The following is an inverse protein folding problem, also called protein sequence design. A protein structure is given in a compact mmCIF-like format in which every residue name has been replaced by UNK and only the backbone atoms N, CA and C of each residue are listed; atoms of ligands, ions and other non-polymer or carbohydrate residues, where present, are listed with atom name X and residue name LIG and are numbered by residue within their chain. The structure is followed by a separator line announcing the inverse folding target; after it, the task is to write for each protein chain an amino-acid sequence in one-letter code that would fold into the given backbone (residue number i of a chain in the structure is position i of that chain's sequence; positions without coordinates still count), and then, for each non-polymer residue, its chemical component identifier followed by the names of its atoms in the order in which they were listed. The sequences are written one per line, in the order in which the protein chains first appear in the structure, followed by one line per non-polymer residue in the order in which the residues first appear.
data_IF_454037694133
#
_entry.id   IF_454037694133
#
_cell.length_a   1.000
_cell.length_b   1.000
_cell.length_c   1.000
_cell.angle_alpha   90.00
_cell.angle_beta   90.00
_cell.angle_gamma   90.00
#
_symmetry.space_group_name_H-M   'P 1'
#
loop_
_entity.id
_entity.type
_entity.pdbx_description
1 polymer ?
#
# COMPACT_ATOMS: atom_id res chain seq x y z
N UNK A 1 -5.57 -67.62 42.74
CA UNK A 1 -4.83 -66.97 43.08
C UNK A 1 -5.60 -65.53 41.75
N UNK A 2 -5.39 -64.29 42.15
CA UNK A 2 -6.11 -63.47 41.64
C UNK A 2 -5.91 -62.50 40.89
N UNK A 3 -6.14 -62.59 39.80
CA UNK A 3 -5.36 -60.88 38.94
C UNK A 3 -6.54 -59.83 38.69
N UNK A 4 -5.67 -59.03 39.26
CA UNK A 4 -6.30 -57.60 39.23
C UNK A 4 -6.30 -56.75 38.26
N UNK A 5 -7.70 -56.98 37.15
CA UNK A 5 -8.02 -56.11 36.30
C UNK A 5 -7.63 -54.69 36.41
N UNK A 6 -7.09 -53.85 36.24
CA UNK A 6 -6.97 -52.43 36.79
C UNK A 6 -7.87 -51.42 35.31
N UNK A 7 -9.22 -51.47 35.45
CA UNK A 7 -9.65 -50.78 34.32
C UNK A 7 -9.11 -49.32 34.78
N UNK A 8 -8.14 -48.80 33.10
CA UNK A 8 -8.23 -47.52 32.94
C UNK A 8 -9.39 -46.74 32.39
N UNK A 9 -9.91 -46.04 33.23
CA UNK A 9 -10.83 -44.78 32.56
C UNK A 9 -10.24 -43.78 32.08
N UNK A 10 -10.50 -43.98 30.27
CA UNK A 10 -9.79 -42.92 29.76
C UNK A 10 -11.06 -41.88 30.09
N UNK A 11 -10.89 -40.72 30.60
CA UNK A 11 -11.49 -39.22 30.59
C UNK A 11 -11.21 -38.63 29.36
N UNK A 12 -12.13 -38.68 28.36
CA UNK A 12 -12.25 -38.10 26.98
C UNK A 12 -12.49 -36.46 27.29
N UNK A 13 -11.81 -35.61 27.39
CA UNK A 13 -12.09 -34.13 27.12
C UNK A 13 -12.14 -34.18 26.29
N UNK A 14 -14.20 -34.23 25.64
CA UNK A 14 -14.51 -33.24 24.60
C UNK A 14 -14.03 -31.55 24.57
N UNK A 15 -13.19 -31.13 24.28
CA UNK A 15 -12.82 -29.82 24.40
C UNK A 15 -14.04 -29.44 23.13
N UNK A 16 -14.62 -28.60 23.11
CA UNK A 16 -15.72 -27.85 22.48
C UNK A 16 -14.46 -27.01 21.66
N UNK A 17 -14.74 -27.60 20.15
CA UNK A 17 -13.88 -26.87 19.17
C UNK A 17 -14.97 -25.67 18.73
N UNK A 18 -14.68 -24.21 20.14
CA UNK A 18 -15.21 -23.08 19.91
C UNK A 18 -14.79 -22.92 17.86
N UNK A 19 -15.01 -23.51 16.93
CA UNK A 19 -15.47 -22.63 15.66
C UNK A 19 -16.05 -21.44 15.88
N UNK A 20 -15.23 -20.40 16.00
CA UNK A 20 -15.77 -19.53 15.76
C UNK A 20 -16.13 -19.04 14.40
N UNK A 21 -17.18 -19.72 13.76
CA UNK A 21 -17.77 -19.41 12.70
C UNK A 21 -18.06 -17.59 12.87
N UNK A 22 -17.32 -16.98 12.48
CA UNK A 22 -17.65 -15.36 11.94
C UNK A 22 -19.04 -15.82 11.14
N UNK A 23 -20.32 -15.44 11.82
CA UNK A 23 -21.35 -15.55 11.23
C UNK A 23 -21.12 -13.98 10.07
N UNK A 24 -20.75 -14.34 9.16
CA UNK A 24 -21.23 -13.05 8.05
C UNK A 24 -22.59 -13.01 8.34
N UNK A 25 -23.07 -11.39 8.91
CA UNK A 25 -24.35 -10.75 8.39
C UNK A 25 -25.31 -11.27 6.97
N UNK A 26 -26.02 -12.08 7.01
CA UNK A 26 -26.79 -12.15 5.48
C UNK A 26 -26.86 -10.99 4.95
N UNK A 27 -26.21 -10.07 4.23
CA UNK A 27 -26.50 -9.54 3.17
C UNK A 27 -27.80 -9.89 2.85
N UNK A 28 -29.25 -8.95 2.53
CA UNK A 28 -29.69 -8.88 1.44
C UNK A 28 -29.28 -8.66 0.10
N UNK A 29 -29.50 -9.48 -0.94
CA UNK A 29 -28.81 -9.27 -2.26
C UNK A 29 -30.04 -8.36 -2.70
N UNK A 30 -30.17 -6.97 -2.60
CA UNK A 30 -30.89 -6.06 -2.71
C UNK A 30 -30.08 -4.77 -3.32
N UNK A 31 -30.58 -3.63 -3.69
CA UNK A 31 -30.20 -2.57 -4.19
C UNK A 31 -30.14 -1.80 -2.64
N UNK A 32 -30.98 -1.87 -1.91
CA UNK A 32 -30.75 -0.92 -0.47
C UNK A 32 -30.16 -2.02 0.14
N UNK A 33 -30.22 -3.34 0.63
CA UNK A 33 -29.32 -4.25 1.19
C UNK A 33 -27.74 -4.23 1.22
N UNK A 34 -27.17 -3.94 -0.16
CA UNK A 34 -25.98 -3.38 -0.73
C UNK A 34 -25.67 -2.59 -0.20
N UNK A 35 -26.48 -1.24 -0.11
CA UNK A 35 -26.11 -0.02 -0.06
C UNK A 35 -25.47 -0.05 1.57
N UNK A 36 -26.42 -0.67 2.67
CA UNK A 36 -26.25 -0.81 3.86
C UNK A 36 -24.68 -1.40 4.58
N UNK A 37 -25.37 -2.63 3.37
CA UNK A 37 -23.88 -3.38 4.18
C UNK A 37 -22.38 -2.66 3.27
N UNK A 38 -22.37 -1.95 2.35
CA UNK A 38 -20.99 -1.20 2.07
C UNK A 38 -20.97 -0.10 2.77
N UNK A 39 -22.15 0.78 3.40
CA UNK A 39 -22.23 1.79 4.33
C UNK A 39 -21.51 1.30 5.63
N UNK A 40 -22.58 0.11 6.21
CA UNK A 40 -21.75 -0.06 7.28
C UNK A 40 -20.12 -1.07 7.23
N UNK A 41 -19.70 -1.59 6.34
CA UNK A 41 -18.37 -1.96 6.28
C UNK A 41 -17.14 -0.86 6.03
N UNK A 42 -17.53 0.32 5.37
CA UNK A 42 -17.24 1.88 5.87
C UNK A 42 -17.04 2.24 7.75
N UNK A 43 -18.48 2.15 8.00
CA UNK A 43 -18.49 2.91 9.15
C UNK A 43 -17.37 2.07 10.30
N UNK A 44 -17.98 0.86 10.24
CA UNK A 44 -17.24 0.05 10.81
C UNK A 44 -15.51 -0.73 10.73
N UNK A 45 -15.07 0.15 9.69
CA UNK A 45 -13.32 -0.50 8.85
C UNK A 45 -12.99 0.54 8.65
N UNK A 46 -12.89 1.64 8.19
CA UNK A 46 -12.43 2.58 7.73
C UNK A 46 -11.70 3.58 8.65
N UNK A 47 -10.29 3.80 8.77
CA UNK A 47 -9.36 4.10 9.44
C UNK A 47 -9.65 6.11 9.87
N UNK A 48 -10.14 6.76 8.99
CA UNK A 48 -10.20 7.93 8.67
C UNK A 48 -11.46 8.86 8.54
N UNK A 49 -12.19 8.25 9.27
CA UNK A 49 -13.70 9.23 9.79
C UNK A 49 -13.05 10.06 10.35
N UNK A 50 -13.18 10.16 11.44
CA UNK A 50 -12.29 10.99 12.22
C UNK A 50 -11.07 12.13 11.66
N UNK A 51 -10.31 11.07 11.44
CA UNK A 51 -9.34 12.16 10.93
C UNK A 51 -9.29 13.63 9.92
N UNK A 52 -10.50 12.61 8.69
CA UNK A 52 -10.32 13.57 8.17
C UNK A 52 -12.22 14.21 8.40
N UNK A 53 -12.64 14.28 9.39
CA UNK A 53 -13.98 14.90 10.10
C UNK A 53 -15.14 14.46 9.00
N UNK A 54 -15.06 13.05 8.53
CA UNK A 54 -16.35 13.36 7.66
C UNK A 54 -17.26 12.39 8.89
N UNK A 55 -19.15 12.80 8.74
CA UNK A 55 -20.00 12.59 8.92
C UNK A 55 -20.67 11.73 7.94
N UNK A 56 -20.09 10.14 8.82
CA UNK A 56 -20.76 9.26 7.71
C UNK A 56 -22.21 9.00 7.89
N UNK A 57 -22.98 9.21 8.47
CA UNK A 57 -24.51 9.31 9.10
C UNK A 57 -25.04 10.10 7.94
N UNK A 58 -24.24 11.53 8.04
CA UNK A 58 -24.75 12.80 7.46
C UNK A 58 -24.76 12.31 5.62
N UNK A 59 -23.84 11.10 5.00
CA UNK A 59 -22.79 10.91 4.13
C UNK A 59 -24.23 9.41 3.82
N UNK A 60 -24.89 8.59 4.71
CA UNK A 60 -25.52 7.63 4.60
C UNK A 60 -26.97 8.42 4.25
N UNK A 61 -27.86 9.43 5.05
CA UNK A 61 -28.91 10.18 5.00
C UNK A 61 -29.13 10.42 2.95
N UNK A 62 -27.85 11.02 2.89
CA UNK A 62 -27.68 11.61 1.35
C UNK A 62 -27.96 10.99 0.37
N UNK A 63 -27.39 9.75 0.28
CA UNK A 63 -27.59 8.85 -0.63
C UNK A 63 -28.73 7.59 -0.98
N UNK A 64 -29.16 7.20 0.82
CA UNK A 64 -29.92 6.29 0.94
C UNK A 64 -31.38 6.66 0.56
N UNK A 65 -31.62 8.58 -0.03
CA UNK A 65 -32.36 8.88 -0.48
C UNK A 65 -32.41 8.46 -2.58
N UNK A 66 -31.27 7.86 -2.63
CA UNK A 66 -31.10 7.72 -4.32
C UNK A 66 -31.17 6.19 -4.80
N UNK A 67 -31.38 5.72 -3.54
CA UNK A 67 -31.95 3.92 -3.65
C UNK A 67 -32.88 3.68 -4.37
N UNK A 68 -33.26 2.87 -4.94
CA UNK A 68 -34.73 2.19 -5.19
C UNK A 68 -34.39 0.80 -5.56
N UNK A 69 -36.21 0.21 -5.45
CA UNK A 69 -35.93 -1.49 -5.57
C UNK A 69 -36.08 -1.78 -7.14
N UNK A 70 -36.07 -1.09 -7.57
CA UNK A 70 -35.89 -1.10 -9.51
C UNK A 70 -35.18 -0.75 -10.19
N UNK A 71 -33.77 -0.22 -9.17
CA UNK A 71 -32.72 0.39 -9.46
C UNK A 71 -31.86 -0.83 -10.46
N UNK A 72 -31.05 -0.67 -11.31
CA UNK A 72 -30.29 -1.45 -12.46
C UNK A 72 -28.76 -1.87 -12.20
N UNK A 73 -27.85 -2.70 -11.84
CA UNK A 73 -26.71 -2.85 -11.09
C UNK A 73 -25.74 -1.64 -11.47
N UNK A 74 -26.19 -1.19 -12.62
CA UNK A 74 -24.82 0.17 -12.98
C UNK A 74 -25.38 0.82 -12.02
N UNK A 75 -26.69 1.49 -12.23
CA UNK A 75 -27.38 2.86 -11.48
C UNK A 75 -27.09 2.41 -9.93
N UNK A 76 -27.05 1.43 -9.40
CA UNK A 76 -26.50 1.01 -7.98
C UNK A 76 -24.62 1.20 -8.04
N UNK A 77 -24.00 0.57 -8.56
CA UNK A 77 -22.86 0.81 -8.67
C UNK A 77 -22.71 2.23 -8.93
N UNK A 78 -22.76 3.21 -9.96
CA UNK A 78 -22.72 4.50 -9.71
C UNK A 78 -22.77 5.09 -8.33
N UNK A 79 -24.49 4.61 -7.54
CA UNK A 79 -24.51 5.55 -6.28
C UNK A 79 -23.41 5.34 -5.35
N UNK A 80 -23.27 4.07 -5.26
CA UNK A 80 -22.19 3.54 -4.37
C UNK A 80 -20.66 4.16 -4.53
N UNK A 81 -20.08 3.56 -5.40
CA UNK A 81 -19.09 4.68 -6.06
C UNK A 81 -18.75 6.28 -5.19
N UNK A 82 -19.99 6.69 -6.03
CA UNK A 82 -20.29 8.38 -5.64
C UNK A 82 -20.35 8.59 -4.11
N UNK A 83 -20.50 7.68 -3.39
CA UNK A 83 -21.09 7.20 -1.79
C UNK A 83 -19.65 7.42 -1.28
N UNK A 84 -18.57 6.17 -1.91
CA UNK A 84 -16.94 6.15 -1.81
C UNK A 84 -15.96 7.45 -1.89
N UNK A 85 -16.60 8.44 -2.62
CA UNK A 85 -16.05 9.34 -3.70
C UNK A 85 -15.45 10.47 -2.50
N UNK A 86 -17.26 10.71 -1.45
CA UNK A 86 -16.98 11.39 -0.67
C UNK A 86 -15.91 11.29 0.45
N UNK A 87 -15.03 10.02 0.45
CA UNK A 87 -13.75 9.85 1.59
C UNK A 87 -12.99 10.54 1.07
N UNK A 88 -13.04 10.63 -0.12
CA UNK A 88 -11.82 11.49 -0.74
C UNK A 88 -10.43 10.86 -0.54
N UNK A 89 -10.40 9.24 -0.90
CA UNK A 89 -9.64 8.61 -0.60
C UNK A 89 -9.30 7.39 -1.63
N UNK A 90 -7.86 7.74 -2.51
CA UNK A 90 -7.47 6.57 -3.25
C UNK A 90 -7.04 5.46 -3.34
N UNK A 91 -7.01 4.92 -2.38
CA UNK A 91 -7.14 3.54 -1.23
C UNK A 91 -8.81 2.75 -1.29
N UNK A 92 -9.68 3.37 -1.24
CA UNK A 92 -11.15 3.20 -1.23
C UNK A 92 -11.60 2.69 -2.53
N UNK A 93 -11.57 1.42 -3.26
CA UNK A 93 -12.33 1.49 -4.33
C UNK A 93 -13.35 0.35 -4.43
N UNK A 94 -14.33 0.55 -5.12
CA UNK A 94 -15.34 -0.05 -5.78
C UNK A 94 -15.08 -1.02 -7.01
N UNK A 95 -15.42 -2.12 -7.07
CA UNK A 95 -14.73 -3.18 -8.00
C UNK A 95 -16.37 -3.88 -8.34
N UNK A 96 -16.20 -3.90 -9.71
CA UNK A 96 -17.18 -4.76 -10.49
C UNK A 96 -17.04 -5.61 -11.23
N UNK A 97 -17.21 -7.05 -11.93
CA UNK A 97 -16.78 -7.41 -13.16
C UNK A 97 -16.46 -6.70 -13.89
N UNK A 98 -17.47 -5.46 -14.26
CA UNK A 98 -17.35 -4.90 -15.45
C UNK A 98 -16.91 -3.64 -15.28
N UNK A 99 -16.50 -3.50 -14.37
CA UNK A 99 -16.13 -1.58 -14.16
C UNK A 99 -15.45 -1.29 -12.44
N UNK A 100 -14.59 -0.26 -12.40
CA UNK A 100 -13.92 0.18 -11.00
C UNK A 100 -14.43 1.40 -10.82
N UNK A 101 -14.98 2.19 -9.68
CA UNK A 101 -14.79 3.49 -9.39
C UNK A 101 -13.83 3.57 -8.11
N UNK A 102 -12.85 4.67 -8.47
CA UNK A 102 -11.82 5.04 -6.82
C UNK A 102 -11.98 6.50 -7.46
N UNK A 103 -11.22 7.50 -5.73
CA UNK A 103 -11.63 8.79 -6.17
C UNK A 103 -10.02 9.23 -6.69
N UNK A 104 -9.99 9.85 -7.82
CA UNK A 104 -8.52 10.10 -8.42
C UNK A 104 -8.18 11.81 -8.42
N UNK A 105 -9.29 12.79 -7.94
CA UNK A 105 -9.44 14.03 -8.16
C UNK A 105 -8.13 14.70 -7.37
N UNK A 106 -7.28 13.99 -6.11
CA UNK A 106 -6.30 14.06 -5.50
C UNK A 106 -4.97 14.68 -6.39
N UNK A 107 -4.93 13.99 -7.38
CA UNK A 107 -3.98 14.28 -8.56
C UNK A 107 -4.33 15.34 -9.99
N UNK A 108 -5.49 15.44 -9.89
CA UNK A 108 -5.91 15.78 -11.35
C UNK A 108 -5.88 17.63 -11.61
N UNK A 109 -6.30 18.03 -9.83
CA UNK A 109 -5.62 19.33 -9.64
C UNK A 109 -4.16 20.03 -9.81
N UNK A 110 -3.68 18.91 -10.32
CA UNK A 110 -2.10 19.05 -9.95
C UNK A 110 -1.59 19.87 -11.38
N UNK A 111 -0.72 20.19 -11.56
CA UNK A 111 0.17 20.92 -12.90
C UNK A 111 1.13 19.77 -12.87
N UNK A 112 1.01 19.39 -14.43
CA UNK A 112 1.47 18.25 -14.95
C UNK A 112 3.53 18.57 -14.48
N UNK A 113 4.15 18.05 -14.17
CA UNK A 113 5.55 18.74 -13.82
C UNK A 113 6.97 17.09 -13.93
N UNK A 114 5.85 16.70 -14.82
CA UNK A 114 6.52 14.99 -15.17
C UNK A 114 6.40 14.86 -16.86
N UNK A 115 7.08 14.64 -17.77
CA UNK A 115 7.30 14.29 -18.68
C UNK A 115 8.32 12.84 -19.06
N UNK A 116 7.62 11.53 -19.00
CA UNK A 116 8.64 10.06 -18.61
C UNK A 116 9.42 10.46 -20.36
N UNK A 117 8.59 10.57 -21.23
CA UNK A 117 9.00 11.21 -23.04
C UNK A 117 10.80 11.88 -22.33
N UNK A 118 10.73 13.10 -21.84
CA UNK A 118 12.21 13.67 -21.73
C UNK A 118 12.88 12.86 -20.59
N UNK A 119 12.55 12.33 -19.96
CA UNK A 119 13.59 11.24 -19.05
C UNK A 119 13.92 10.48 -19.92
N UNK A 120 13.19 9.47 -20.57
CA UNK A 120 13.59 8.07 -21.70
C UNK A 120 14.54 9.08 -22.97
N UNK A 121 14.05 9.76 -23.23
CA UNK A 121 14.67 10.00 -24.26
C UNK A 121 16.11 11.05 -24.46
N UNK A 122 16.06 11.78 -23.03
CA UNK A 122 17.12 13.71 -22.95
C UNK A 122 17.73 12.22 -21.95
N UNK A 123 17.57 11.30 -20.59
CA UNK A 123 18.48 10.91 -19.50
C UNK A 123 19.03 9.74 -20.15
N UNK A 124 17.71 8.94 -19.99
CA UNK A 124 18.41 7.33 -20.10
C UNK A 124 18.84 7.33 -21.45
N UNK A 125 18.25 7.45 -22.80
CA UNK A 125 18.52 7.23 -24.06
C UNK A 125 17.82 5.72 -24.18
N UNK A 126 18.53 4.58 -25.15
CA UNK A 126 18.15 3.50 -25.96
C UNK A 126 18.19 2.48 -24.56
N UNK A 127 17.20 1.75 -24.92
CA UNK A 127 17.38 0.39 -23.38
C UNK A 127 18.72 -0.13 -24.23
N UNK A 128 19.25 -1.25 -23.33
CA UNK A 128 20.26 -2.36 -23.37
C UNK A 128 21.76 -1.56 -23.87
N UNK A 129 21.45 -0.28 -24.49
CA UNK A 129 22.69 0.40 -25.01
C UNK A 129 23.29 1.51 -24.32
N UNK A 130 22.36 2.42 -23.47
CA UNK A 130 22.74 3.20 -22.45
C UNK A 130 22.54 3.32 -20.92
N UNK A 131 21.70 2.24 -21.44
CA UNK A 131 21.34 2.49 -19.52
C UNK A 131 21.35 0.38 -19.60
N UNK A 132 21.22 0.28 -18.16
CA UNK A 132 20.87 -0.86 -17.56
C UNK A 132 19.26 -0.89 -17.11
N UNK A 133 18.96 -2.84 -17.13
CA UNK A 133 17.74 -3.20 -16.37
C UNK A 133 18.02 -4.24 -15.06
N UNK A 134 17.38 -3.81 -13.83
CA UNK A 134 16.87 -5.24 -13.24
C UNK A 134 16.00 -4.97 -12.49
N UNK A 135 15.11 -6.32 -12.56
CA UNK A 135 14.26 -6.08 -11.57
C UNK A 135 12.96 -4.95 -11.92
N UNK A 136 13.22 -4.22 -13.04
CA UNK A 136 12.52 -3.36 -13.29
C UNK A 136 12.82 -1.95 -12.67
N UNK A 137 14.43 -1.82 -12.31
CA UNK A 137 14.88 -0.56 -12.36
C UNK A 137 15.54 -0.50 -13.93
N UNK A 138 15.47 0.73 -14.32
CA UNK A 138 16.40 1.38 -15.58
C UNK A 138 17.27 2.15 -14.79
N UNK A 139 19.32 1.86 -14.87
CA UNK A 139 19.80 2.66 -14.18
C UNK A 139 21.00 2.76 -14.73
N UNK A 140 21.58 4.07 -14.81
CA UNK A 140 22.93 4.61 -15.20
C UNK A 140 23.57 5.76 -14.76
N UNK A 141 24.94 5.61 -15.21
CA UNK A 141 26.07 6.53 -14.35
C UNK A 141 26.02 7.53 -15.43
N UNK A 142 25.79 8.83 -15.12
CA UNK A 142 25.80 9.94 -16.27
C UNK A 142 27.28 10.53 -16.12
N UNK A 143 27.52 11.43 -17.21
CA UNK A 143 29.19 12.10 -17.57
C UNK A 143 29.63 12.77 -16.44
N UNK A 144 28.86 12.95 -15.38
CA UNK A 144 29.36 13.93 -14.01
C UNK A 144 29.57 12.79 -13.17
N UNK A 145 29.76 11.54 -13.24
CA UNK A 145 29.84 10.63 -12.49
C UNK A 145 28.41 10.60 -10.84
N UNK A 146 27.24 11.01 -11.14
CA UNK A 146 26.19 11.05 -10.93
C UNK A 146 25.71 9.35 -11.51
N UNK A 147 25.13 8.66 -10.51
CA UNK A 147 24.12 7.34 -10.34
C UNK A 147 22.79 7.86 -10.65
N UNK A 148 21.94 7.53 -11.47
CA UNK A 148 20.75 7.02 -11.81
C UNK A 148 20.21 5.92 -11.52
N UNK A 149 19.00 5.89 -10.63
CA UNK A 149 18.21 4.74 -10.68
C UNK A 149 16.74 5.16 -10.46
N UNK A 150 15.78 4.66 -11.89
CA UNK A 150 14.21 5.22 -11.79
C UNK A 150 13.76 3.97 -11.80
N UNK A 151 12.72 3.67 -10.92
CA UNK A 151 11.76 2.66 -10.61
C UNK A 151 10.59 3.11 -10.71
N UNK A 152 10.30 2.45 -11.72
CA UNK A 152 8.33 3.07 -12.13
C UNK A 152 7.07 2.17 -11.12
N UNK A 153 7.39 1.57 -10.32
CA UNK A 153 6.48 0.38 -9.73
C UNK A 153 6.94 -0.33 -8.69
N UNK A 154 6.78 -0.10 -6.70
CA UNK A 154 6.67 -1.06 -6.27
C UNK A 154 6.06 -2.15 -6.26
N UNK A 155 5.24 -2.22 -7.45
CA UNK A 155 4.30 -3.66 -7.78
C UNK A 155 5.59 -4.76 -8.37
N UNK A 156 6.33 -4.13 -9.02
CA UNK A 156 7.77 -5.16 -9.57
C UNK A 156 8.72 -5.73 -8.47
N UNK A 157 8.38 -6.76 -8.36
CA UNK A 157 9.61 -7.65 -7.36
C UNK A 157 11.23 -7.39 -7.72
N UNK A 158 11.46 -6.98 -6.12
CA UNK A 158 13.14 -6.69 -6.24
C UNK A 158 13.92 -7.39 -5.47
N UNK A 159 14.83 -7.94 -5.74
CA UNK A 159 15.57 -9.25 -4.59
C UNK A 159 16.61 -8.70 -4.25
N UNK A 160 17.43 -8.97 -3.17
CA UNK A 160 19.00 -8.44 -3.09
C UNK A 160 20.01 -8.64 -4.11
N UNK A 161 19.85 -9.79 -5.05
CA UNK A 161 20.85 -9.70 -5.97
C UNK A 161 20.47 -8.94 -6.79
N UNK A 162 19.44 -8.36 -7.11
CA UNK A 162 19.50 -7.22 -8.11
C UNK A 162 19.42 -5.87 -7.79
N UNK A 163 19.48 -5.93 -6.33
CA UNK A 163 19.98 -4.16 -5.56
C UNK A 163 21.19 -4.39 -5.53
N UNK A 164 21.73 -5.91 -5.27
CA UNK A 164 23.69 -5.60 -5.41
C UNK A 164 24.32 -5.52 -6.38
N UNK A 165 23.63 -5.86 -7.73
CA UNK A 165 24.30 -5.75 -8.77
C UNK A 165 23.95 -4.20 -9.64
N UNK A 166 23.08 -3.65 -9.08
CA UNK A 166 22.81 -2.09 -9.20
C UNK A 166 23.55 -1.10 -8.66
N UNK A 167 23.84 -1.24 -7.18
CA UNK A 167 24.38 -0.64 -6.15
C UNK A 167 25.72 -0.80 -6.71
N UNK A 168 26.48 -2.48 -7.05
CA UNK A 168 27.97 -2.72 -7.38
C UNK A 168 28.00 -2.01 -8.57
N UNK A 169 27.61 -1.72 -9.97
CA UNK A 169 27.40 -0.94 -10.78
C UNK A 169 27.83 0.61 -10.73
N UNK A 170 26.80 1.36 -9.68
CA UNK A 170 27.31 2.45 -9.52
C UNK A 170 27.64 3.07 -8.19
N UNK A 171 28.45 2.14 -7.25
CA UNK A 171 29.51 2.22 -6.48
C UNK A 171 30.95 3.24 -7.04
N UNK A 172 31.23 3.17 -8.08
CA UNK A 172 32.08 4.76 -8.68
C UNK A 172 31.34 5.92 -8.11
N UNK A 173 30.36 6.04 -8.48
CA UNK A 173 29.70 7.41 -8.56
C UNK A 173 29.66 8.11 -7.18
N UNK A 174 29.89 9.35 -7.42
CA UNK A 174 29.66 10.44 -6.30
C UNK A 174 28.64 10.60 -5.40
N UNK A 175 27.34 10.33 -5.98
CA UNK A 175 26.22 10.61 -5.80
C UNK A 175 24.96 9.58 -6.84
N UNK A 176 23.84 9.87 -5.91
CA UNK A 176 23.01 8.71 -6.79
C UNK A 176 21.40 9.83 -6.60
N UNK A 177 21.13 9.82 -7.69
CA UNK A 177 19.48 9.97 -7.74
C UNK A 177 18.59 8.88 -7.90
N UNK A 178 17.70 8.58 -7.46
CA UNK A 178 16.44 7.81 -7.08
C UNK A 178 15.18 8.44 -7.64
N UNK A 179 14.67 7.67 -9.00
CA UNK A 179 13.76 8.60 -9.33
C UNK A 179 12.29 7.42 -9.28
N UNK A 180 11.33 8.01 -8.26
CA UNK A 180 10.25 7.85 -7.91
C UNK A 180 9.11 8.57 -8.75
N UNK A 181 9.35 9.32 -9.33
CA UNK A 181 8.42 10.02 -9.91
C UNK A 181 7.19 9.53 -10.60
N UNK A 182 6.14 9.64 -10.43
CA UNK A 182 4.78 8.93 -10.99
C UNK A 182 5.17 7.89 -10.37
N UNK A 183 5.70 7.00 -9.57
CA UNK A 183 5.21 5.22 -9.28
C UNK A 183 3.94 5.76 -8.43
N UNK A 184 3.18 4.64 -8.54
CA UNK A 184 1.97 4.42 -8.26
C UNK A 184 1.94 3.78 -6.82
N UNK A 185 3.08 3.43 -6.33
CA UNK A 185 3.57 2.25 -5.32
C UNK A 185 3.55 0.85 -6.04
N UNK A 186 2.80 0.55 -4.55
CA UNK A 186 2.47 -1.65 -4.84
C UNK A 186 3.05 -1.96 -3.42
N UNK A 187 3.97 -2.87 -3.61
CA UNK A 187 4.60 -3.49 -2.25
C UNK A 187 5.36 -2.92 -1.25
N UNK A 188 5.03 -2.63 -0.20
CA UNK A 188 5.59 -2.22 1.31
C UNK A 188 6.69 -2.61 1.28
N UNK A 189 7.01 -4.33 1.56
CA UNK A 189 8.04 -5.14 1.12
C UNK A 189 9.57 -4.31 0.55
N UNK A 190 9.08 -4.08 -0.91
CA UNK A 190 10.35 -3.94 -1.55
C UNK A 190 10.42 -2.10 -1.32
N UNK A 191 9.39 -1.19 -0.79
CA UNK A 191 9.83 -0.02 -0.42
C UNK A 191 11.23 -0.27 0.88
N UNK A 192 10.71 -1.03 1.97
CA UNK A 192 11.67 -1.37 2.98
C UNK A 192 12.68 -2.18 2.88
N UNK A 193 12.80 -2.85 1.37
CA UNK A 193 14.41 -3.57 0.74
C UNK A 193 15.00 -2.60 0.29
N UNK A 194 14.56 -2.01 -0.16
CA UNK A 194 15.49 -0.49 -1.29
C UNK A 194 15.58 0.62 -0.04
N UNK A 195 14.74 0.52 1.11
CA UNK A 195 15.54 1.86 1.73
C UNK A 195 16.44 1.09 2.69
N UNK A 196 16.59 -0.21 3.31
CA UNK A 196 17.33 -0.98 4.28
C UNK A 196 19.20 -0.74 3.31
N UNK A 197 18.83 -0.58 2.03
CA UNK A 197 20.59 -0.52 1.47
C UNK A 197 20.85 1.19 1.37
N UNK A 198 20.36 2.48 2.59
CA UNK A 198 20.56 3.39 2.81
C UNK A 198 21.17 4.06 3.78
N UNK A 199 21.00 2.82 4.74
CA UNK A 199 21.09 3.31 6.37
C UNK A 199 22.53 2.20 6.74
N UNK A 200 23.30 2.19 7.77
CA UNK A 200 24.44 1.44 9.01
C UNK A 200 23.44 1.04 10.34
N UNK A 201 22.16 1.95 10.52
CA UNK A 201 21.38 1.60 11.60
C UNK A 201 20.40 1.04 11.58
N UNK A 202 19.78 0.56 12.78
CA UNK A 202 18.31 1.10 12.53
C UNK A 202 17.38 2.34 12.98
N UNK A 203 16.60 2.49 12.62
CA UNK A 203 15.89 3.47 12.48
C UNK A 203 14.56 3.87 12.76
N UNK A 204 14.35 4.80 13.68
CA UNK A 204 12.36 4.92 13.74
C UNK A 204 12.24 5.53 12.57
N UNK A 205 11.05 4.85 11.63
CA UNK A 205 10.52 5.64 10.51
C UNK A 205 9.10 6.04 10.63
N UNK A 206 8.78 5.80 11.60
CA UNK A 206 7.13 6.21 11.78
C UNK A 206 6.42 5.03 12.60
N UNK A 207 5.19 5.11 12.57
CA UNK A 207 4.22 4.38 14.01
C UNK A 207 3.04 3.79 13.19
N UNK A 208 2.50 2.68 13.30
CA UNK A 208 1.80 2.12 12.88
C UNK A 208 0.24 1.26 13.84
N UNK A 209 -0.98 2.18 13.63
CA UNK A 209 -2.03 1.40 14.78
C UNK A 209 -3.07 0.70 13.76
N UNK A 210 -3.73 -0.32 14.53
CA UNK A 210 -4.32 -0.78 13.39
C UNK A 210 -5.93 -0.80 14.26
N UNK A 211 -7.13 -0.96 13.64
CA UNK A 211 -8.56 -0.95 13.89
C UNK A 211 -8.42 -2.69 14.81
N UNK A 212 -8.96 -2.41 16.10
CA UNK A 212 -8.84 -3.20 17.03
C UNK A 212 -10.87 -3.50 17.38
N UNK A 213 -11.61 -2.71 17.07
CA UNK A 213 -13.20 -3.30 16.88
C UNK A 213 -13.75 -2.08 16.19
N UNK A 214 -14.97 -1.98 15.90
CA UNK A 214 -15.74 -1.19 15.42
C UNK A 214 -15.84 0.33 15.54
N UNK A 215 -15.98 0.85 16.57
CA UNK A 215 -15.53 2.34 16.85
C UNK A 215 -15.01 3.20 16.03
N UNK A 216 -15.41 3.89 15.22
CA UNK A 216 -13.96 5.35 14.61
C UNK A 216 -12.91 5.49 15.38
N UNK A 217 -12.68 4.99 16.20
CA UNK A 217 -11.39 5.12 17.36
C UNK A 217 -10.84 3.95 18.16
N UNK A 218 -11.81 2.75 17.62
CA UNK A 218 -11.00 1.35 18.13
C UNK A 218 -9.75 1.70 17.55
N UNK A 219 -8.42 1.78 18.30
CA UNK A 219 -7.20 1.59 17.64
C UNK A 219 -6.59 0.88 18.68
N UNK A 220 -5.63 0.28 18.38
CA UNK A 220 -4.72 -0.82 18.78
C UNK A 220 -3.67 0.90 19.37
N UNK A 221 -2.36 0.63 20.56
CA UNK A 221 -1.78 1.67 20.49
C UNK A 221 -0.57 1.30 19.53
N UNK A 222 0.47 2.71 19.12
CA UNK A 222 1.44 2.86 18.26
C UNK A 222 2.40 1.39 18.64
N UNK A 223 2.83 1.18 17.24
CA UNK A 223 3.67 -0.02 17.24
C UNK A 223 5.00 1.03 16.16
N UNK A 224 6.09 0.97 16.66
CA UNK A 224 6.93 1.67 15.98
C UNK A 224 7.44 0.99 15.17
N UNK A 225 7.21 1.35 13.26
CA UNK A 225 7.87 0.88 12.32
C UNK A 225 9.32 1.39 12.34
N UNK A 226 10.70 0.01 12.34
CA UNK A 226 11.90 0.37 12.20
C UNK A 226 12.67 0.05 11.18
N UNK A 227 13.53 0.57 10.29
CA UNK A 227 14.31 0.25 9.62
C UNK A 227 15.88 -0.63 9.71
N UNK A 228 15.41 -1.59 9.86
CA UNK A 228 17.20 -2.43 9.56
C UNK A 228 17.82 -2.17 8.33
N UNK A 229 19.07 -2.00 8.93
CA UNK A 229 19.71 -2.00 7.58
C UNK A 229 20.02 -3.08 7.05
N UNK A 230 20.64 -3.07 5.85
CA UNK A 230 20.52 -4.74 4.87
C UNK A 230 22.18 -5.27 5.34
N UNK A 231 21.73 -6.45 5.30
CA UNK A 231 23.13 -6.97 5.04
C UNK A 231 24.07 -7.63 4.30
N UNK A 232 23.48 -7.11 3.04
CA UNK A 232 24.19 -7.04 2.00
C UNK A 232 24.48 -5.76 1.24
N UNK A 233 25.06 -5.18 -0.21
CA UNK A 233 25.68 -4.08 -0.06
C UNK A 233 24.90 -2.79 0.02
N UNK A 234 25.43 -1.73 0.86
CA UNK A 234 24.98 -0.86 1.11
C UNK A 234 25.31 0.24 0.46
N UNK A 235 24.53 1.82 0.33
CA UNK A 235 25.17 3.01 -0.52
C UNK A 235 25.13 3.73 0.62
N UNK A 236 26.23 4.44 0.79
CA UNK A 236 27.12 5.32 2.42
C UNK A 236 27.48 6.54 1.20
N UNK A 237 26.90 7.01 0.29
CA UNK A 237 27.37 8.02 -0.16
C UNK A 237 26.01 9.17 -0.47
N UNK A 238 26.10 10.59 -0.91
CA UNK A 238 24.63 10.97 -1.06
C UNK A 238 23.64 10.29 -1.72
N UNK A 239 22.62 10.91 -1.90
CA UNK A 239 21.23 10.14 -2.40
C UNK A 239 20.52 11.28 -2.42
N UNK A 240 19.77 11.85 -3.88
CA UNK A 240 18.08 12.44 -3.71
C UNK A 240 17.82 11.82 -4.72
N UNK A 241 16.17 12.16 -3.61
CA UNK A 241 15.10 11.35 -3.95
C UNK A 241 14.05 12.20 -4.72
N UNK A 242 13.86 11.81 -6.22
CA UNK A 242 12.65 12.76 -6.90
C UNK A 242 11.27 12.08 -6.79
N UNK A 243 10.31 12.98 -6.68
CA UNK A 243 9.39 12.66 -6.34
C UNK A 243 8.57 13.70 -7.08
N UNK A 244 6.82 12.93 -7.14
CA UNK A 244 6.29 14.30 -7.44
C UNK A 244 4.64 14.06 -7.03
N UNK A 245 3.69 14.51 -7.36
CA UNK A 245 2.20 14.31 -6.68
C UNK A 245 1.94 12.81 -6.98
N UNK A 246 2.14 12.19 -8.14
CA UNK A 246 1.57 10.63 -8.11
C UNK A 246 2.46 9.66 -7.40
N UNK A 247 4.05 10.02 -7.30
CA UNK A 247 4.31 9.36 -5.99
C UNK A 247 3.67 8.74 -4.92
N UNK A 248 3.05 7.89 -4.70
CA UNK A 248 1.46 7.60 -4.05
C UNK A 248 2.02 5.92 -2.80
N UNK A 249 1.32 5.51 -2.12
CA UNK A 249 1.35 4.69 -1.76
C UNK A 249 2.86 3.80 -1.02
N UNK A 250 3.10 2.87 -1.15
CA UNK A 250 4.35 2.08 -1.38
C UNK A 250 5.60 3.19 -1.46
N UNK A 251 5.42 4.04 -2.58
CA UNK A 251 6.28 4.90 -3.04
C UNK A 251 6.67 6.14 -1.96
N UNK A 252 5.28 6.39 -1.52
CA UNK A 252 4.92 7.57 -0.06
C UNK A 252 6.31 6.73 1.32
N UNK A 253 5.51 5.73 1.59
CA UNK A 253 6.08 5.17 2.43
C UNK A 253 8.38 4.82 2.17
N UNK A 254 8.10 4.35 1.59
CA UNK A 254 9.97 4.64 0.64
C UNK A 254 10.33 5.87 1.12
N UNK A 255 9.50 7.12 0.44
CA UNK A 255 10.23 8.71 0.13
C UNK A 255 9.99 8.80 2.12
N UNK A 256 9.60 8.40 2.68
CA UNK A 256 9.24 8.61 4.07
C UNK A 256 10.48 7.67 4.93
N UNK A 257 10.73 6.95 4.86
CA UNK A 257 11.51 6.16 5.00
C UNK A 257 13.62 6.64 4.75
N UNK A 258 13.03 7.08 3.49
CA UNK A 258 14.42 7.70 3.23
C UNK A 258 14.93 8.75 3.91
N UNK A 259 13.45 9.89 4.03
CA UNK A 259 13.64 11.45 4.89
C UNK A 259 13.84 11.10 5.93
N UNK A 260 13.77 9.58 7.07
CA UNK A 260 14.35 9.35 8.26
C UNK A 260 16.18 8.84 8.87
N UNK A 261 16.79 9.02 7.26
CA UNK A 261 18.03 8.69 7.33
C UNK A 261 18.92 9.38 7.47
N UNK A 262 19.93 9.55 8.32
CA UNK A 262 21.33 10.28 8.34
C UNK A 262 21.76 11.70 7.17
#
# INVERSE_FOLDING_TARGET
MTGFLKKIMVLMVVLPLLSGCIREEEVTNSPQGNFEALWKIIDEQYCFLEYKQIDWDAIHAKYSKLITNTMSSEGLFEVLGNMLNELQDGHVNLASAHNVSYYDAWYQDYPRNFREDIVEDTYLGKASTDYRTAAGVKYKIFEDNIGYMRYESFSSGIGNGNLDEILSYLAVCNGLIIDVRSNGGGNVTNSTRIAARFTNEKVLTGYIRHKTGKGHNDFSEPYPIELEPSNSIRWQKKVVVLTNRRSYSATNDFVNQMSCLP
#
